data_IF_634943558609
#
_entry.id   IF_634943558609
#
_cell.length_a   1.000
_cell.length_b   1.000
_cell.length_c   1.000
_cell.angle_alpha   90.00
_cell.angle_beta   90.00
_cell.angle_gamma   90.00
#
_symmetry.space_group_name_H-M   'P 1'
#
loop_
_entity.id
_entity.type
_entity.pdbx_description
1 polymer ?
#
# COMPACT_ATOMS: atom_id res chain seq x y z
N UNK A 1 -9.65 -3.12 22.28
CA UNK A 1 -10.41 -2.24 21.03
C UNK A 1 -9.18 -2.96 19.73
N UNK A 2 -10.05 -3.13 18.40
CA UNK A 2 -9.58 -3.85 17.31
C UNK A 2 -8.45 -2.93 16.88
N UNK A 3 -7.40 -3.41 16.30
CA UNK A 3 -6.25 -3.03 15.81
C UNK A 3 -5.88 -3.13 14.54
N UNK A 4 -5.95 -2.25 13.43
CA UNK A 4 -6.00 -2.19 12.00
C UNK A 4 -3.90 -1.54 12.16
N UNK A 5 -3.51 -2.07 11.48
CA UNK A 5 -2.26 -2.29 11.06
C UNK A 5 -2.08 -1.74 9.68
N UNK A 6 -1.93 -0.40 9.46
CA UNK A 6 -1.05 -0.31 8.39
C UNK A 6 0.10 -0.10 7.60
N UNK A 7 0.55 -1.24 6.98
CA UNK A 7 2.09 -1.55 6.83
C UNK A 7 2.42 -1.49 5.48
N UNK A 8 3.74 -0.90 5.00
CA UNK A 8 3.92 -0.91 3.81
C UNK A 8 4.82 0.43 3.50
N UNK A 9 5.49 1.26 2.31
CA UNK A 9 6.43 2.48 2.63
C UNK A 9 6.22 3.59 2.47
N UNK A 10 6.66 4.83 1.84
CA UNK A 10 6.72 6.30 2.32
C UNK A 10 5.17 6.30 2.19
N UNK A 11 4.25 5.87 0.87
CA UNK A 11 2.97 6.16 0.49
C UNK A 11 2.08 5.96 1.94
N UNK A 12 2.52 4.79 2.94
CA UNK A 12 1.73 4.59 4.06
C UNK A 12 2.54 5.41 5.50
N UNK A 13 3.70 5.84 5.53
CA UNK A 13 4.68 6.42 6.27
C UNK A 13 4.19 7.68 6.78
N UNK A 14 3.89 8.93 5.73
CA UNK A 14 3.69 9.89 6.55
C UNK A 14 2.02 10.05 6.45
N UNK A 15 1.91 10.71 7.97
CA UNK A 15 0.58 11.20 8.41
C UNK A 15 -0.32 12.55 8.07
N UNK A 16 0.78 13.40 7.49
CA UNK A 16 0.12 15.06 7.32
C UNK A 16 0.82 15.52 6.48
N UNK A 17 0.17 16.08 5.40
CA UNK A 17 0.60 17.22 4.86
C UNK A 17 1.21 18.59 5.41
N UNK A 18 2.22 19.68 5.16
CA UNK A 18 2.33 20.66 5.33
C UNK A 18 1.28 22.04 5.52
N UNK A 19 0.25 21.88 5.23
CA UNK A 19 -0.95 21.90 5.44
C UNK A 19 -1.83 21.38 6.44
N UNK A 20 -1.54 20.63 7.11
CA UNK A 20 -2.42 19.71 8.05
C UNK A 20 -3.20 19.18 7.45
N UNK A 21 -3.67 18.67 6.17
CA UNK A 21 -4.30 17.34 5.56
C UNK A 21 -4.37 16.51 5.80
N UNK A 22 -4.91 15.39 6.49
CA UNK A 22 -3.95 14.33 6.67
C UNK A 22 -4.20 13.13 5.49
N UNK A 23 -3.24 12.29 5.56
CA UNK A 23 -2.78 11.36 4.47
C UNK A 23 -3.76 10.14 4.89
N UNK A 24 -2.77 8.82 4.85
CA UNK A 24 -3.83 7.35 4.80
C UNK A 24 -4.32 7.27 6.30
N UNK A 25 -3.48 7.18 7.41
CA UNK A 25 -3.59 6.60 8.43
C UNK A 25 -4.52 7.60 9.53
N UNK A 26 -4.55 8.87 9.27
CA UNK A 26 -5.30 9.56 10.23
C UNK A 26 -6.43 9.50 9.56
N UNK A 27 -6.76 9.50 7.90
CA UNK A 27 -8.01 9.46 7.51
C UNK A 27 -9.20 8.00 7.80
N UNK A 28 -8.13 6.54 7.77
CA UNK A 28 -8.36 5.39 7.81
C UNK A 28 -8.89 5.80 9.36
N UNK A 29 -8.12 6.23 11.19
CA UNK A 29 -8.29 6.81 11.79
C UNK A 29 -9.97 7.30 11.84
N UNK A 30 -9.96 8.38 11.45
CA UNK A 30 -11.80 9.23 11.38
C UNK A 30 -12.94 8.52 10.81
N UNK A 31 -12.47 7.21 9.57
CA UNK A 31 -13.68 6.19 9.29
C UNK A 31 -13.62 4.84 10.20
N UNK A 32 -12.44 4.74 10.81
CA UNK A 32 -12.50 3.65 11.60
C UNK A 32 -12.90 3.95 13.42
N UNK A 33 -13.55 4.77 13.59
CA UNK A 33 -13.20 5.40 14.93
C UNK A 33 -13.60 4.21 16.40
N UNK A 34 -13.76 3.23 15.85
CA UNK A 34 -13.58 2.10 17.01
C UNK A 34 -12.53 1.06 16.96
N UNK A 35 -11.68 1.30 16.41
CA UNK A 35 -10.28 0.61 16.14
C UNK A 35 -9.37 1.60 16.22
N UNK A 36 -7.72 1.19 16.37
CA UNK A 36 -6.84 1.84 17.17
C UNK A 36 -5.72 1.87 15.60
N UNK A 37 -6.26 2.64 14.44
CA UNK A 37 -5.07 2.46 13.30
C UNK A 37 -4.01 2.94 13.88
N UNK A 38 -2.62 1.51 13.14
CA UNK A 38 -1.57 1.89 13.43
C UNK A 38 -0.73 2.13 12.02
N UNK A 39 0.32 2.94 12.00
CA UNK A 39 1.10 3.76 10.70
C UNK A 39 2.43 2.35 11.11
N UNK A 40 2.71 1.69 10.04
CA UNK A 40 3.76 0.53 10.01
C UNK A 40 4.25 0.81 8.56
N UNK A 41 4.25 2.53 7.81
CA UNK A 41 4.83 2.66 6.82
C UNK A 41 6.27 3.21 7.10
N UNK A 42 7.39 2.87 6.44
CA UNK A 42 8.85 3.27 6.24
C UNK A 42 9.20 3.97 5.09
N UNK A 43 9.73 5.26 4.44
CA UNK A 43 9.85 5.49 3.64
C UNK A 43 11.36 4.72 3.03
N UNK A 44 10.76 4.24 1.78
CA UNK A 44 12.04 3.55 0.51
C UNK A 44 12.03 2.08 0.93
N UNK A 45 11.29 1.65 1.77
CA UNK A 45 10.76 -0.01 2.09
C UNK A 45 10.59 -0.78 0.77
N UNK A 46 11.18 -1.97 0.10
CA UNK A 46 10.74 -2.65 -0.29
C UNK A 46 10.41 -3.94 0.05
N UNK A 47 9.90 -5.07 -0.41
CA UNK A 47 9.02 -6.35 0.59
C UNK A 47 10.53 -6.86 1.53
N UNK A 48 11.72 -6.83 1.11
CA UNK A 48 12.79 -7.43 2.10
C UNK A 48 13.09 -6.38 3.08
N UNK A 49 12.88 -4.90 3.02
CA UNK A 49 12.69 -3.98 4.45
C UNK A 49 11.97 -4.28 5.08
N UNK A 50 10.86 -4.77 4.83
CA UNK A 50 9.43 -4.28 5.45
C UNK A 50 9.31 -6.07 5.94
N UNK A 51 9.54 -7.47 5.44
CA UNK A 51 9.87 -8.52 6.21
C UNK A 51 11.34 -8.50 7.49
N UNK A 52 12.01 -7.77 7.27
CA UNK A 52 12.86 -7.38 8.53
C UNK A 52 12.07 -6.83 9.59
N UNK A 53 11.54 -6.03 9.51
CA UNK A 53 10.90 -5.33 10.83
C UNK A 53 9.24 -5.46 11.10
N UNK A 54 8.81 -6.64 10.54
CA UNK A 54 7.03 -7.13 10.65
C UNK A 54 6.77 -7.75 11.92
N UNK A 55 7.97 -8.12 12.80
CA UNK A 55 7.68 -9.01 13.98
C UNK A 55 7.39 -7.57 15.31
N UNK A 56 8.64 -6.10 14.72
CA UNK A 56 8.41 -5.36 15.86
C UNK A 56 7.44 -4.19 14.93
N UNK A 57 7.28 -4.01 14.02
CA UNK A 57 6.35 -2.87 13.44
C UNK A 57 4.95 -3.96 13.23
N UNK A 58 4.58 -4.88 12.94
CA UNK A 58 2.90 -5.45 12.51
C UNK A 58 2.55 -6.20 13.91
N UNK A 59 3.60 -7.50 14.44
CA UNK A 59 3.00 -8.67 14.76
C UNK A 59 3.33 -8.37 16.74
N UNK A 60 4.10 -7.40 16.68
CA UNK A 60 4.14 -6.74 18.50
C UNK A 60 2.48 -5.98 18.84
N UNK A 61 1.90 -5.34 17.90
CA UNK A 61 0.60 -4.88 17.96
C UNK A 61 -0.35 -5.50 18.29
N UNK A 62 -0.34 -7.27 17.63
CA UNK A 62 -1.18 -8.28 17.90
C UNK A 62 -2.69 -7.90 17.15
N UNK A 63 -1.82 -7.50 15.59
CA UNK A 63 -3.35 -6.63 14.69
C UNK A 63 -4.43 -7.97 14.51
N UNK A 64 -5.61 -7.39 14.57
CA UNK A 64 -7.26 -7.78 14.50
C UNK A 64 -7.04 -7.49 12.57
N UNK A 65 -6.41 -6.96 12.10
CA UNK A 65 -6.29 -6.35 10.44
C UNK A 65 -5.11 -5.63 10.31
N UNK A 66 -4.72 -6.38 8.86
CA UNK A 66 -3.14 -5.21 8.46
C UNK A 66 -3.81 -4.91 6.85
N UNK A 67 -3.27 -3.83 6.25
CA UNK A 67 -3.34 -3.73 5.10
C UNK A 67 -1.83 -3.87 4.75
N UNK A 68 -1.45 -4.12 3.54
CA UNK A 68 0.02 -4.62 3.43
C UNK A 68 0.02 -3.53 1.96
N UNK A 69 0.45 -2.59 2.06
CA UNK A 69 0.92 -1.86 0.89
C UNK A 69 2.11 -1.31 0.39
N UNK A 70 2.91 -2.36 -0.52
CA UNK A 70 4.69 -2.49 -0.96
C UNK A 70 4.83 -2.80 -2.36
N UNK A 71 5.46 -2.82 -2.86
CA UNK A 71 5.86 -2.73 -4.88
C UNK A 71 6.06 -1.59 -5.54
N UNK A 72 6.29 -0.86 -4.69
CA UNK A 72 6.51 0.77 -5.90
C UNK A 72 8.27 0.78 -5.63
N UNK A 73 8.44 0.28 -4.47
CA UNK A 73 10.24 0.26 -4.17
C UNK A 73 11.07 -0.97 -4.85
N UNK A 74 10.10 -2.06 -4.72
CA UNK A 74 10.38 -3.28 -5.55
C UNK A 74 10.52 -3.04 -7.23
N UNK A 75 9.60 -2.00 -7.87
CA UNK A 75 9.68 -2.21 -9.09
C UNK A 75 10.67 -0.91 -9.54
N UNK A 76 11.33 -0.42 -8.29
CA UNK A 76 12.63 0.30 -9.20
C UNK A 76 13.59 -0.09 -9.88
N UNK A 77 13.77 0.83 -11.18
CA UNK A 77 14.52 0.11 -12.24
C UNK A 77 15.95 -0.35 -11.85
N UNK A 78 16.51 0.70 -11.23
CA UNK A 78 18.14 0.94 -10.05
C UNK A 78 18.63 -0.63 -9.38
N UNK A 79 17.28 -1.10 -9.08
CA UNK A 79 17.32 -2.14 -7.50
C UNK A 79 16.12 -3.00 -7.76
N UNK A 80 15.76 -3.22 -8.89
CA UNK A 80 14.30 -4.00 -9.16
C UNK A 80 14.62 -5.71 -8.30
N UNK A 81 13.44 -5.45 -7.68
CA UNK A 81 13.06 -7.13 -6.65
C UNK A 81 12.15 -7.70 -8.19
N UNK A 82 13.15 -8.45 -8.35
CA UNK A 82 12.22 -9.59 -9.69
C UNK A 82 11.03 -10.30 -8.64
N UNK A 83 10.13 -10.41 -9.89
CA UNK A 83 8.61 -10.81 -9.31
C UNK A 83 8.73 -11.22 -8.78
N UNK A 84 9.26 -12.85 -8.95
CA UNK A 84 9.20 -13.99 -8.51
C UNK A 84 10.08 -13.83 -6.39
N UNK A 85 10.93 -13.07 -6.46
CA UNK A 85 11.20 -12.68 -5.22
C UNK A 85 9.71 -11.93 -4.78
N UNK A 86 9.87 -11.28 -5.36
CA UNK A 86 8.51 -10.09 -4.31
C UNK A 86 7.33 -10.79 -4.07
N UNK A 87 6.78 -12.13 -4.77
CA UNK A 87 5.98 -13.06 -4.92
C UNK A 87 6.24 -13.61 -3.55
N UNK A 88 7.08 -14.47 -3.37
CA UNK A 88 7.82 -15.14 -2.23
C UNK A 88 8.09 -14.43 -0.75
N UNK A 89 8.25 -12.83 -1.01
CA UNK A 89 8.31 -12.00 0.44
C UNK A 89 6.58 -11.57 0.76
N UNK A 90 5.90 -11.28 -0.45
CA UNK A 90 4.35 -11.34 -0.05
C UNK A 90 3.85 -12.19 0.50
N UNK A 91 4.01 -13.68 -0.08
CA UNK A 91 3.59 -14.85 0.45
C UNK A 91 4.31 -14.95 1.59
N UNK A 92 5.79 -14.70 2.29
CA UNK A 92 6.06 -14.88 3.38
C UNK A 92 5.91 -13.75 4.59
N UNK A 93 4.99 -12.17 4.10
CA UNK A 93 4.67 -11.60 5.23
C UNK A 93 3.17 -11.76 5.13
N UNK A 94 2.48 -13.07 4.44
CA UNK A 94 1.00 -13.10 4.63
C UNK A 94 0.82 -14.45 5.67
N UNK A 95 1.90 -14.96 5.12
CA UNK A 95 2.36 -16.50 5.88
C UNK A 95 2.25 -15.95 7.75
N UNK A 96 3.34 -14.79 8.08
CA UNK A 96 3.10 -14.75 9.07
C UNK A 96 2.11 -13.67 9.95
N UNK A 97 1.54 -12.98 9.16
CA UNK A 97 0.22 -12.35 9.45
C UNK A 97 -1.15 -13.36 10.12
N UNK A 98 -1.27 -14.22 8.96
CA UNK A 98 -2.36 -14.91 8.86
C UNK A 98 -3.29 -14.58 7.25
N UNK A 99 -3.78 -15.23 6.95
CA UNK A 99 -4.29 -14.30 5.41
C UNK A 99 -5.61 -13.50 5.25
N UNK A 100 -6.17 -14.07 6.02
CA UNK A 100 -7.61 -13.62 6.46
C UNK A 100 -7.60 -12.18 7.29
N UNK A 101 -6.42 -12.08 7.84
CA UNK A 101 -6.56 -10.55 8.08
C UNK A 101 -5.61 -9.80 7.13
N UNK A 102 -5.32 -10.03 6.27
CA UNK A 102 -4.44 -9.42 5.44
C UNK A 102 -5.69 -8.99 4.09
N UNK A 103 -5.18 -7.24 4.17
CA UNK A 103 -5.47 -6.86 2.85
C UNK A 103 -4.46 -6.32 1.70
N UNK A 104 -3.95 -7.08 1.05
CA UNK A 104 -3.30 -6.90 -0.09
C UNK A 104 -3.52 -5.59 -1.15
N UNK A 105 -2.57 -4.83 -1.09
CA UNK A 105 -2.58 -3.30 -2.04
C UNK A 105 -1.77 -3.43 -3.06
N UNK A 106 -2.17 -3.74 -4.53
CA UNK A 106 -1.31 -3.60 -5.26
C UNK A 106 -0.43 -2.34 -5.41
N UNK A 107 0.75 -1.90 -5.91
CA UNK A 107 1.13 -0.99 -6.23
C UNK A 107 0.05 0.36 -6.82
N UNK A 108 0.46 1.77 -6.83
CA UNK A 108 0.14 2.50 -7.77
C UNK A 108 0.25 2.87 -9.22
N UNK A 109 -0.11 3.25 -10.14
CA UNK A 109 0.64 4.10 -11.18
C UNK A 109 1.37 5.28 -10.84
N UNK A 110 2.03 5.56 -11.65
CA UNK A 110 3.27 6.55 -11.59
C UNK A 110 2.84 8.06 -12.91
N UNK A 111 3.43 8.95 -12.90
CA UNK A 111 2.97 9.88 -13.87
C UNK A 111 4.43 9.80 -14.14
N UNK A 112 4.39 8.87 -15.72
CA UNK A 112 5.76 8.71 -16.39
C UNK A 112 6.47 9.85 -16.93
N UNK A 113 5.88 10.56 -17.01
CA UNK A 113 6.43 12.00 -17.85
C UNK A 113 7.16 12.85 -16.89
N UNK A 114 7.25 12.57 -14.95
CA UNK A 114 8.07 12.66 -13.88
C UNK A 114 8.61 11.46 -13.58
N UNK A 115 8.17 10.07 -13.90
CA UNK A 115 9.14 9.39 -13.04
C UNK A 115 9.76 8.77 -14.18
N UNK A 116 11.49 8.50 -13.99
CA UNK A 116 12.08 8.16 -14.99
C UNK A 116 12.60 6.36 -14.81
N UNK A 117 12.53 5.94 -12.99
CA UNK A 117 12.88 4.56 -12.23
C UNK A 117 11.87 3.99 -12.26
N UNK A 118 10.46 3.79 -12.71
CA UNK A 118 9.16 3.38 -12.55
C UNK A 118 8.24 3.53 -14.00
N UNK A 119 8.18 2.75 -14.08
CA UNK A 119 6.65 2.53 -15.78
C UNK A 119 5.67 1.79 -14.81
N UNK A 120 4.09 2.12 -15.76
CA UNK A 120 3.38 2.12 -15.53
C UNK A 120 3.23 0.46 -15.66
N UNK A 121 3.91 0.37 -17.12
CA UNK A 121 3.82 -1.29 -17.41
C UNK A 121 4.51 -2.18 -16.48
N UNK A 122 5.20 -1.47 -15.96
CA UNK A 122 6.57 -2.91 -14.72
C UNK A 122 5.51 -2.70 -13.56
N UNK A 123 4.45 -1.33 -13.05
CA UNK A 123 4.37 -1.38 -11.89
C UNK A 123 2.45 -2.26 -11.96
N UNK A 124 1.79 -2.84 -13.11
CA UNK A 124 1.10 -3.17 -13.42
C UNK A 124 1.53 -4.76 -13.54
N UNK A 125 2.45 -5.40 -13.65
CA UNK A 125 3.30 -6.91 -13.49
C UNK A 125 3.35 -7.13 -11.81
N UNK A 126 3.85 -5.98 -11.28
CA UNK A 126 3.86 -6.20 -9.43
C UNK A 126 2.48 -6.06 -9.30
N UNK A 127 1.80 -5.36 -10.18
CA UNK A 127 0.05 -5.34 -9.43
C UNK A 127 -0.42 -6.95 -9.81
N UNK A 128 -0.51 -7.86 -10.94
CA UNK A 128 -0.83 -8.91 -11.03
C UNK A 128 0.12 -10.26 -10.20
N UNK A 129 1.01 -9.58 -9.71
CA UNK A 129 1.32 -10.31 -8.73
C UNK A 129 1.17 -10.02 -7.59
N UNK A 130 0.67 -9.31 -6.49
CA UNK A 130 -0.17 -9.16 -5.72
C UNK A 130 -1.36 -9.94 -5.35
N UNK A 131 -2.47 -9.95 -7.11
CA UNK A 131 -3.63 -10.16 -7.16
C UNK A 131 -3.02 -11.89 -7.06
N UNK A 132 -2.01 -12.19 -7.58
CA UNK A 132 -2.11 -13.60 -7.69
C UNK A 132 -1.66 -14.22 -6.38
N UNK A 133 -0.74 -13.45 -5.64
CA UNK A 133 -0.22 -13.92 -3.90
C UNK A 133 -1.81 -13.67 -3.25
N UNK A 134 -2.96 -13.17 -3.34
CA UNK A 134 -3.98 -13.25 -2.68
C UNK A 134 -4.94 -14.07 -3.25
N UNK A 135 -5.23 -14.24 -4.32
CA UNK A 135 -6.06 -15.81 -4.70
C UNK A 135 -5.12 -17.37 -4.22
N UNK A 136 -3.57 -17.06 -4.48
CA UNK A 136 -3.21 -18.37 -3.96
C UNK A 136 -3.43 -18.67 -2.00
N UNK A 137 -3.03 -17.25 -1.42
CA UNK A 137 -3.27 -17.20 -0.12
C UNK A 137 -4.66 -17.58 0.86
N UNK A 138 -5.70 -16.77 -0.34
CA UNK A 138 -6.78 -16.80 0.41
C UNK A 138 -6.93 -15.32 1.34
N UNK A 139 -6.06 -14.62 0.65
CA UNK A 139 -5.72 -12.91 1.79
C UNK A 139 -6.81 -12.17 0.46
N UNK A 140 -7.34 -10.86 1.55
CA UNK A 140 -8.13 -9.82 0.53
C UNK A 140 -7.04 -8.74 -0.27
N UNK A 141 -7.69 -8.58 -1.34
CA UNK A 141 -7.30 -7.47 -2.43
C UNK A 141 -7.88 -7.05 -2.82
N UNK A 142 -7.06 -5.31 -2.67
CA UNK A 142 -7.72 -4.11 -3.60
C UNK A 142 -6.44 -4.04 -4.53
N UNK A 143 -6.92 -3.99 -6.06
CA UNK A 143 -6.43 -3.38 -7.12
C UNK A 143 -6.28 -2.10 -7.31
N UNK A 144 -5.46 -1.34 -6.57
CA UNK A 144 -5.18 -0.17 -6.18
C UNK A 144 -4.75 0.60 -7.97
N UNK A 145 -3.77 -0.03 -8.57
CA UNK A 145 -3.42 -0.06 -9.96
C UNK A 145 -4.79 -0.01 -11.00
N UNK A 146 -5.89 -0.53 -10.70
CA UNK A 146 -6.30 -0.72 -11.43
C UNK A 146 -7.55 0.53 -11.86
N UNK A 147 -7.82 0.55 -10.26
CA UNK A 147 -8.67 1.88 -10.05
C UNK A 147 -8.30 3.12 -10.63
N UNK A 148 -7.05 2.98 -10.43
CA UNK A 148 -6.48 4.58 -10.81
C UNK A 148 -5.91 4.81 -12.26
N UNK A 149 -4.91 3.86 -12.69
CA UNK A 149 -4.95 3.83 -14.08
C UNK A 149 -5.95 3.84 -15.17
N UNK A 150 -7.65 3.27 -14.63
CA UNK A 150 -8.58 3.45 -15.10
C UNK A 150 -8.98 4.87 -15.80
N UNK A 151 -8.74 5.79 -14.48
CA UNK A 151 -9.65 6.65 -14.30
C UNK A 151 -8.88 8.32 -15.98
N UNK A 152 -9.94 9.10 -16.27
CA UNK A 152 -9.21 9.41 -17.56
C UNK A 152 -8.08 10.38 -17.20
N UNK A 153 -7.92 11.19 -15.78
CA UNK A 153 -6.91 11.74 -14.92
C UNK A 153 -6.17 11.29 -14.02
N UNK A 154 -5.91 10.27 -13.80
CA UNK A 154 -5.28 9.14 -12.57
C UNK A 154 -4.28 10.17 -12.35
N UNK A 155 -3.60 11.10 -12.95
CA UNK A 155 -2.26 11.37 -12.64
C UNK A 155 -2.75 12.60 -11.64
N UNK A 156 -3.71 13.07 -11.34
CA UNK A 156 -3.98 13.98 -10.29
C UNK A 156 -3.83 12.78 -8.82
N UNK A 157 -3.99 11.90 -9.21
CA UNK A 157 -3.81 11.20 -7.70
C UNK A 157 -2.12 11.18 -7.13
N UNK A 158 -1.89 11.19 -8.04
CA UNK A 158 0.45 11.49 -7.45
C UNK A 158 0.59 12.66 -7.88
N UNK A 159 0.26 13.51 -7.22
CA UNK A 159 0.20 15.60 -7.31
C UNK A 159 0.55 15.75 -6.22
N UNK A 160 1.62 15.49 -5.27
CA UNK A 160 2.12 15.73 -4.19
C UNK A 160 2.41 17.07 -4.10
N UNK A 161 3.28 17.82 -3.20
CA UNK A 161 3.92 19.11 -2.89
C UNK A 161 5.52 19.16 -3.66
N UNK A 162 5.97 18.16 -3.74
CA UNK A 162 7.49 18.29 -4.95
C UNK A 162 7.02 17.76 -6.29
N UNK A 163 5.62 17.24 -6.57
CA UNK A 163 5.24 17.02 -7.73
C UNK A 163 5.97 15.79 -8.99
N UNK A 164 6.26 15.16 -7.79
CA UNK A 164 7.33 13.32 -8.29
C UNK A 164 6.61 12.57 -9.47
N UNK A 165 5.34 13.07 -9.53
CA UNK A 165 4.79 11.72 -10.13
C UNK A 165 4.78 10.73 -9.46
N UNK A 166 4.68 10.30 -8.34
CA UNK A 166 4.62 8.89 -7.67
C UNK A 166 4.01 9.35 -5.86
N UNK A 167 4.29 10.18 -5.52
CA UNK A 167 3.53 10.40 -4.22
C UNK A 167 2.29 11.06 -4.35
N UNK A 168 1.33 10.45 -3.22
CA UNK A 168 0.15 11.29 -3.41
C UNK A 168 -0.20 12.32 -3.27
N UNK A 169 -1.25 13.33 -3.78
CA UNK A 169 -1.46 14.69 -3.38
C UNK A 169 -2.78 14.29 -2.83
N UNK A 170 -3.67 15.11 -1.67
CA UNK A 170 -4.09 15.01 -0.99
C UNK A 170 -6.02 14.27 -1.91
N UNK A 171 -6.22 14.23 -3.09
CA UNK A 171 -6.61 13.56 -4.22
C UNK A 171 -6.77 11.93 -4.18
N UNK A 172 -5.33 11.65 -3.72
CA UNK A 172 -4.57 9.94 -4.28
C UNK A 172 -5.07 10.03 -3.08
N UNK A 173 -4.87 10.20 -1.59
CA UNK A 173 -5.20 10.09 -0.39
C UNK A 173 -6.58 10.20 -0.02
N UNK A 174 -7.20 10.95 -0.11
CA UNK A 174 -9.00 10.46 -0.32
C UNK A 174 -9.46 9.33 -1.20
N UNK A 175 -8.83 9.31 -2.26
CA UNK A 175 -9.10 8.27 -3.06
C UNK A 175 -8.57 6.93 -2.55
N UNK A 176 -7.30 6.94 -2.14
CA UNK A 176 -6.85 5.26 -1.49
C UNK A 176 -7.43 4.95 -0.70
N UNK A 177 -7.95 5.85 0.57
CA UNK A 177 -8.50 5.85 2.06
C UNK A 177 -9.98 5.29 1.75
N UNK A 178 -10.46 6.36 0.76
CA UNK A 178 -12.44 5.59 0.49
C UNK A 178 -11.88 3.76 0.15
N UNK A 179 -11.72 3.68 -1.16
CA UNK A 179 -11.63 2.05 -0.90
C UNK A 179 -10.79 1.20 -0.69
N UNK A 180 -9.42 2.21 0.42
CA UNK A 180 -9.75 0.55 1.43
C UNK A 180 -10.40 0.48 2.39
N UNK A 181 -11.44 1.36 3.06
CA UNK A 181 -12.49 1.55 3.85
C UNK A 181 -13.92 0.70 2.99
N UNK A 182 -14.40 1.40 1.96
CA UNK A 182 -15.18 0.45 0.99
C UNK A 182 -14.38 -0.96 1.06
N UNK A 183 -13.59 -1.61 0.80
CA UNK A 183 -13.12 -2.91 1.05
C UNK A 183 -13.50 -3.34 2.41
N UNK A 184 -12.02 -2.86 3.51
CA UNK A 184 -12.73 -3.47 4.72
C UNK A 184 -14.15 -3.66 5.74
N UNK A 185 -15.10 -2.56 4.57
CA UNK A 185 -16.42 -2.57 5.66
C UNK A 185 -17.08 -3.65 4.81
N UNK A 186 -17.01 -4.64 3.62
CA UNK A 186 -17.16 -6.11 3.12
C UNK A 186 -16.57 -6.78 3.63
N UNK A 187 -15.81 -6.74 4.58
CA UNK A 187 -15.00 -7.71 5.40
C UNK A 187 -14.88 -8.24 6.70
N UNK A 188 -14.93 -6.65 7.72
CA UNK A 188 -15.20 -6.57 8.97
C UNK A 188 -16.50 -6.51 9.50
#
# INVERSE_FOLDING_TARGET
>A
MKTLVCFGDSITADEMFFDGTPRLTPRLQEMFPNWKVVNAGVPGDNTFDALNRIEDDVLSHKPDFVTVFLGTNDAVSFSQVSLQVYKENLEKIVSMISPEKVLLISPAPVDEARQHNRTNEVLGQYADVVEEVAKETGSHFLNLYAEMIQEQHYKKFVEDDEKDGLHFGPQGYEYLAKLICEKLKGIL
#
